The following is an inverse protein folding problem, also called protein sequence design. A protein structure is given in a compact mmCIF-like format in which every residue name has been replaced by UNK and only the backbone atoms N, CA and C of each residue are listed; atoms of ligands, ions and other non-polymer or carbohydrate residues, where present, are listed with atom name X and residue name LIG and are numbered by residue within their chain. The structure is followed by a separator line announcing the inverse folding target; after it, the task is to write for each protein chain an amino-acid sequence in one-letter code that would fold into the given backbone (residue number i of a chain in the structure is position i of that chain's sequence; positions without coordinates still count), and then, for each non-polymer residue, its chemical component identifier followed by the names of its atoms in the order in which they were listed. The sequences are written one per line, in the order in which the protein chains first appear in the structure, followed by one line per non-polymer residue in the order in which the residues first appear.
data_IF_367000259116
#
_entry.id   IF_367000259116
#
_cell.length_a   1.000
_cell.length_b   1.000
_cell.length_c   1.000
_cell.angle_alpha   90.00
_cell.angle_beta   90.00
_cell.angle_gamma   90.00
#
_symmetry.space_group_name_H-M   'P 1'
#
loop_
_entity.id
_entity.type
_entity.pdbx_description
1 polymer ?
#
# COMPACT_ATOMS: atom_id res chain seq x y z
N UNK A 1 78.19 7.81 51.22
CA UNK A 1 76.94 7.66 50.84
C UNK A 1 76.24 8.49 50.75
N UNK A 2 75.40 8.72 49.61
CA UNK A 2 75.01 9.75 49.17
C UNK A 2 74.03 9.92 47.74
N UNK A 3 75.01 8.95 46.81
CA UNK A 3 74.97 9.02 45.23
C UNK A 3 73.28 7.89 44.87
N UNK A 4 73.16 7.41 45.77
CA UNK A 4 72.23 5.72 45.11
C UNK A 4 70.28 6.99 44.95
N UNK A 5 70.92 7.97 46.17
CA UNK A 5 69.07 8.63 45.99
C UNK A 5 68.42 9.58 44.88
N UNK A 6 69.58 9.93 44.22
CA UNK A 6 69.15 11.44 43.44
C UNK A 6 68.59 10.69 41.89
N UNK A 7 69.03 9.20 41.59
CA UNK A 7 68.55 8.63 40.27
C UNK A 7 66.83 8.09 40.28
N UNK A 8 66.17 7.94 41.61
CA UNK A 8 64.72 7.63 41.81
C UNK A 8 64.07 9.02 41.65
N UNK A 9 64.61 10.19 41.95
CA UNK A 9 63.22 11.33 41.88
C UNK A 9 63.58 11.91 40.43
N UNK A 10 64.78 11.87 39.44
CA UNK A 10 64.43 11.86 38.21
C UNK A 10 63.84 11.19 37.17
N UNK A 11 63.47 9.84 37.29
CA UNK A 11 62.46 8.93 36.68
C UNK A 11 60.88 9.76 36.80
N UNK A 12 60.70 9.87 37.89
CA UNK A 12 58.77 10.22 38.77
C UNK A 12 58.28 11.53 37.91
N UNK A 13 59.45 12.29 37.42
CA UNK A 13 59.15 13.43 37.23
C UNK A 13 59.38 13.82 35.29
N UNK A 14 60.06 12.93 34.65
CA UNK A 14 60.08 12.58 33.50
C UNK A 14 58.98 11.45 33.01
N UNK A 15 58.34 10.88 33.74
CA UNK A 15 56.85 10.16 33.57
C UNK A 15 55.85 10.77 34.10
N UNK A 16 55.78 11.60 34.36
CA UNK A 16 54.73 12.58 34.64
C UNK A 16 54.50 13.72 33.14
N UNK A 17 55.64 14.17 31.86
CA UNK A 17 55.34 15.39 31.33
C UNK A 17 55.06 13.64 29.90
N UNK A 18 55.14 12.73 29.73
CA UNK A 18 54.47 12.43 29.12
C UNK A 18 53.11 11.85 28.85
N UNK A 19 51.96 11.76 30.27
CA UNK A 19 51.11 11.82 30.49
C UNK A 19 50.22 13.50 30.22
N UNK A 20 51.23 14.54 29.39
CA UNK A 20 50.36 15.86 29.38
C UNK A 20 50.41 15.55 27.94
N UNK A 21 50.66 14.98 26.86
CA UNK A 21 50.31 14.58 25.81
C UNK A 21 48.96 14.40 26.03
N UNK A 22 47.67 15.17 27.04
CA UNK A 22 46.35 14.74 27.12
C UNK A 22 45.47 15.01 25.97
N UNK A 23 45.41 13.56 25.07
CA UNK A 23 44.37 12.79 24.60
C UNK A 23 43.71 12.42 25.92
N UNK A 24 42.75 13.34 26.37
CA UNK A 24 42.04 12.73 27.58
C UNK A 24 41.41 11.78 26.93
N UNK A 25 41.36 10.74 27.77
CA UNK A 25 41.08 9.17 27.37
C UNK A 25 39.70 9.00 27.69
N UNK A 26 39.18 9.91 28.51
CA UNK A 26 37.29 10.63 28.64
C UNK A 26 37.19 11.16 27.18
N UNK A 27 38.02 12.58 26.79
CA UNK A 27 37.09 12.60 25.67
C UNK A 27 37.14 11.75 24.11
N UNK A 28 38.03 11.04 24.62
CA UNK A 28 38.40 9.94 22.91
C UNK A 28 37.10 8.75 23.13
N UNK A 29 36.90 8.70 24.52
CA UNK A 29 35.86 7.58 24.72
C UNK A 29 34.49 8.23 24.58
N UNK A 30 34.14 9.50 24.86
CA UNK A 30 33.06 10.14 24.77
C UNK A 30 33.02 10.52 22.63
N UNK A 31 33.56 10.77 22.26
CA UNK A 31 34.22 10.83 21.18
C UNK A 31 33.50 9.40 20.31
N UNK A 32 34.15 7.99 20.57
CA UNK A 32 33.87 6.51 19.76
C UNK A 32 32.32 6.17 20.71
N UNK A 33 32.10 6.76 21.69
CA UNK A 33 30.27 6.39 21.61
C UNK A 33 29.15 7.31 21.55
N UNK A 34 30.00 8.44 20.51
CA UNK A 34 29.03 9.35 20.13
C UNK A 34 28.97 8.89 18.29
N UNK A 35 30.36 8.36 17.89
CA UNK A 35 29.87 7.93 16.78
C UNK A 35 29.42 6.23 16.49
N UNK A 36 29.45 5.87 17.51
CA UNK A 36 28.63 4.17 17.36
C UNK A 36 27.22 4.60 17.63
N UNK A 37 27.03 5.68 18.69
CA UNK A 37 25.72 5.53 18.17
C UNK A 37 24.73 6.79 17.10
N UNK A 38 25.59 7.57 16.46
CA UNK A 38 25.30 8.11 14.99
C UNK A 38 25.32 6.62 13.96
N UNK A 39 26.06 5.58 13.79
CA UNK A 39 25.90 5.09 13.14
C UNK A 39 24.87 4.15 13.03
N UNK A 40 24.26 3.34 14.57
CA UNK A 40 23.48 2.90 14.72
C UNK A 40 21.82 3.34 14.78
N UNK A 41 21.98 4.71 14.84
CA UNK A 41 20.94 5.56 14.28
C UNK A 41 20.55 5.47 12.65
N UNK A 42 21.98 5.51 11.99
CA UNK A 42 21.80 5.67 10.36
C UNK A 42 21.35 3.81 10.29
N UNK A 43 22.20 2.95 10.94
CA UNK A 43 21.47 1.61 10.53
C UNK A 43 19.76 1.53 10.69
N UNK A 44 19.55 1.90 12.04
CA UNK A 44 18.18 1.43 12.54
C UNK A 44 16.82 2.56 11.58
N UNK A 45 17.81 3.84 10.78
CA UNK A 45 17.04 4.71 10.08
C UNK A 45 16.92 3.48 8.22
N UNK A 46 17.48 3.01 8.51
CA UNK A 46 18.23 2.68 6.91
C UNK A 46 16.98 1.22 6.91
N UNK A 47 17.34 0.24 8.19
CA UNK A 47 15.91 -0.45 8.37
C UNK A 47 14.50 -0.60 7.95
N UNK A 48 14.49 0.59 8.68
CA UNK A 48 13.22 1.41 8.50
C UNK A 48 12.66 1.89 7.31
N UNK A 49 13.31 2.39 6.87
CA UNK A 49 13.39 2.89 5.15
C UNK A 49 13.09 1.62 4.37
N UNK A 50 13.74 0.32 4.38
CA UNK A 50 13.48 -0.57 3.62
C UNK A 50 12.50 -1.55 3.99
N UNK A 51 11.79 -1.88 5.43
CA UNK A 51 10.59 -2.23 5.43
C UNK A 51 9.37 -1.52 4.57
N UNK A 52 9.66 0.04 5.08
CA UNK A 52 8.99 1.14 4.49
C UNK A 52 8.81 0.91 2.82
N UNK A 53 9.49 0.66 2.13
CA UNK A 53 9.81 0.55 0.67
C UNK A 53 9.28 -0.67 0.58
N UNK A 54 9.01 -1.82 0.77
CA UNK A 54 8.73 -2.78 1.06
C UNK A 54 7.36 -2.88 1.12
N UNK A 55 6.98 -2.24 2.27
CA UNK A 55 5.36 -2.47 2.68
C UNK A 55 4.34 -1.32 1.19
N UNK A 56 5.25 -0.68 0.65
CA UNK A 56 4.59 0.84 -0.77
C UNK A 56 4.42 -0.40 -1.55
N UNK A 57 5.49 -1.24 -1.73
CA UNK A 57 5.91 -2.14 -3.10
C UNK A 57 4.54 -2.97 -2.82
N UNK A 58 4.24 -3.58 -1.67
CA UNK A 58 3.04 -4.44 -1.86
C UNK A 58 1.84 -3.55 -2.02
N UNK A 59 2.11 -2.86 -1.04
CA UNK A 59 0.07 -1.81 -1.29
C UNK A 59 -0.15 -1.45 -3.22
N UNK A 60 1.32 -1.15 -4.12
CA UNK A 60 1.27 -0.88 -5.61
C UNK A 60 0.45 -2.55 -5.48
N UNK A 61 1.18 -3.48 -5.53
CA UNK A 61 0.96 -4.89 -5.80
C UNK A 61 -0.70 -4.78 -6.06
N UNK A 62 -0.96 -4.91 -4.70
CA UNK A 62 -2.93 -4.83 -4.21
C UNK A 62 -3.51 -3.89 -4.62
N UNK A 63 -3.13 -2.83 -5.14
CA UNK A 63 -3.69 -1.59 -6.12
C UNK A 63 -3.76 -2.00 -7.46
N UNK A 64 -2.75 -2.68 -8.26
CA UNK A 64 -2.63 -3.16 -9.34
C UNK A 64 -3.96 -4.33 -9.75
N UNK A 65 -4.00 -5.75 -8.61
CA UNK A 65 -4.79 -6.07 -8.88
C UNK A 65 -6.39 -5.93 -8.05
N UNK A 66 -6.28 -4.65 -7.86
CA UNK A 66 -8.04 -4.02 -7.74
C UNK A 66 -8.05 -3.58 -8.65
N UNK A 67 -7.67 -3.01 -9.63
CA UNK A 67 -7.86 -1.94 -10.83
C UNK A 67 -7.81 -3.89 -11.78
N UNK A 68 -7.25 -4.63 -11.55
CA UNK A 68 -7.62 -5.47 -12.91
C UNK A 68 -8.72 -6.20 -12.52
N UNK A 69 -9.03 -5.88 -11.18
CA UNK A 69 -10.71 -6.87 -11.02
C UNK A 69 -11.77 -5.65 -10.94
N UNK A 70 -11.22 -4.58 -11.28
CA UNK A 70 -12.38 -3.56 -11.63
C UNK A 70 -12.73 -3.67 -12.88
N UNK A 71 -11.65 -3.60 -13.93
CA UNK A 71 -11.93 -3.81 -15.03
C UNK A 71 -12.69 -5.17 -15.72
N UNK A 72 -12.39 -6.17 -14.80
CA UNK A 72 -12.99 -7.57 -14.79
C UNK A 72 -14.87 -6.94 -14.59
N UNK A 73 -14.33 -7.01 -13.77
CA UNK A 73 -16.40 -5.92 -12.95
C UNK A 73 -17.05 -5.33 -13.97
N UNK A 74 -15.89 -4.07 -14.72
CA UNK A 74 -16.98 -3.71 -15.40
C UNK A 74 -17.36 -3.63 -16.66
N UNK A 75 -16.65 -4.61 -17.56
CA UNK A 75 -16.76 -5.63 -18.89
C UNK A 75 -17.77 -7.17 -18.35
N UNK A 76 -17.76 -7.38 -17.19
CA UNK A 76 -19.13 -8.51 -16.57
C UNK A 76 -20.34 -7.57 -16.21
N UNK A 77 -20.01 -6.70 -15.74
CA UNK A 77 -21.31 -5.53 -15.40
C UNK A 77 -22.07 -4.94 -16.54
N UNK A 78 -21.62 -5.01 -17.60
CA UNK A 78 -22.06 -4.22 -18.81
C UNK A 78 -21.80 -2.49 -18.47
N UNK A 79 -21.09 -2.44 -17.89
CA UNK A 79 -20.71 -1.10 -17.29
C UNK A 79 -19.87 0.26 -17.94
N UNK A 80 -20.19 1.59 -18.47
CA UNK A 80 -19.60 2.43 -18.99
C UNK A 80 -18.23 2.44 -18.71
N UNK A 81 -17.13 1.95 -19.33
CA UNK A 81 -15.78 1.84 -19.56
C UNK A 81 -14.94 3.38 -19.41
N UNK A 82 -15.96 4.41 -19.71
CA UNK A 82 -15.50 5.89 -19.58
C UNK A 82 -15.60 6.46 -17.97
N UNK A 83 -16.87 6.14 -17.51
CA UNK A 83 -17.15 5.79 -16.40
C UNK A 83 -16.52 5.15 -15.25
N UNK A 84 -15.88 4.11 -15.53
CA UNK A 84 -15.39 2.99 -14.79
C UNK A 84 -13.86 2.99 -15.05
N UNK A 85 -12.60 3.85 -15.12
CA UNK A 85 -11.79 3.43 -15.91
C UNK A 85 -10.08 3.27 -14.56
N UNK A 86 -9.99 2.26 -14.97
CA UNK A 86 -9.16 1.92 -13.71
C UNK A 86 -7.73 2.04 -14.36
N UNK A 87 -7.55 2.38 -15.57
CA UNK A 87 -6.25 2.61 -16.58
C UNK A 87 -5.50 4.02 -16.15
N UNK A 88 -6.28 5.11 -15.56
CA UNK A 88 -5.82 6.59 -15.75
C UNK A 88 -4.98 6.44 -14.60
N UNK A 89 -3.82 7.27 -15.05
CA UNK A 89 -3.17 7.20 -14.18
C UNK A 89 -3.21 8.69 -12.90
N UNK A 90 -3.29 8.49 -11.50
CA UNK A 90 -3.16 9.26 -10.40
C UNK A 90 -3.28 10.53 -10.99
N UNK A 91 -4.25 11.91 -10.79
CA UNK A 91 -3.52 13.39 -11.40
C UNK A 91 -2.58 13.81 -10.57
N UNK A 92 -1.01 13.89 -11.60
CA UNK A 92 -0.03 14.31 -10.47
C UNK A 92 -0.15 16.00 -10.86
N UNK A 93 -0.30 16.70 -9.83
CA UNK A 93 -0.12 17.88 -9.60
C UNK A 93 1.49 18.55 -10.64
N UNK A 94 1.27 19.50 -11.63
CA UNK A 94 2.43 19.75 -12.09
C UNK A 94 3.53 20.32 -11.28
N UNK A 95 4.93 19.90 -11.65
CA UNK A 95 6.23 20.61 -11.87
C UNK A 95 6.94 19.50 -12.75
N UNK A 96 8.26 20.56 -13.33
CA UNK A 96 8.13 20.31 -14.52
C UNK A 96 8.88 18.44 -15.02
N UNK A 97 9.16 18.04 -15.86
CA UNK A 97 9.05 16.68 -16.20
C UNK A 97 11.05 16.65 -16.53
N UNK A 98 11.83 17.47 -16.17
CA UNK A 98 12.91 17.54 -16.51
C UNK A 98 13.95 17.54 -14.91
N UNK A 99 13.83 16.17 -14.16
CA UNK A 99 14.96 16.14 -13.38
C UNK A 99 15.33 14.55 -13.47
N UNK A 100 16.65 14.70 -14.07
CA UNK A 100 17.93 13.67 -14.01
C UNK A 100 17.68 12.66 -12.81
N UNK A 101 18.67 11.42 -12.78
CA UNK A 101 18.25 11.13 -11.71
C UNK A 101 18.87 11.39 -10.29
N UNK A 102 18.12 12.61 -9.50
CA UNK A 102 18.14 12.92 -8.15
C UNK A 102 17.96 11.67 -7.27
N UNK A 103 18.67 11.81 -6.25
CA UNK A 103 18.92 10.84 -4.90
C UNK A 103 17.66 11.19 -4.70
N UNK A 104 16.30 10.51 -4.36
CA UNK A 104 15.10 10.54 -3.58
C UNK A 104 15.36 11.18 -2.41
N UNK A 105 14.83 12.75 -2.59
CA UNK A 105 14.74 13.43 -1.35
C UNK A 105 13.90 12.69 -0.68
N UNK A 106 13.91 12.72 0.62
CA UNK A 106 12.62 12.07 2.38
C UNK A 106 11.33 12.90 1.53
N UNK A 107 11.27 14.19 1.37
CA UNK A 107 9.95 15.01 0.87
C UNK A 107 9.22 14.73 -0.46
N UNK A 108 10.25 14.05 -1.61
CA UNK A 108 9.39 13.64 -2.60
C UNK A 108 8.91 12.31 -2.53
N UNK A 109 9.35 11.31 -1.52
CA UNK A 109 9.16 10.16 -1.31
C UNK A 109 7.70 10.35 -0.66
N UNK A 110 8.06 11.31 0.37
CA UNK A 110 6.22 11.14 1.23
C UNK A 110 5.24 11.95 0.00
N UNK A 111 5.47 12.59 -0.93
CA UNK A 111 4.44 12.85 -2.36
C UNK A 111 3.82 11.41 -3.12
N UNK A 112 4.78 10.70 -3.35
CA UNK A 112 4.35 9.39 -3.99
C UNK A 112 3.54 8.86 -2.83
N UNK A 113 3.91 8.59 -1.89
CA UNK A 113 2.90 7.93 -0.87
C UNK A 113 1.57 8.17 -0.80
N UNK A 114 1.56 9.80 -0.94
CA UNK A 114 0.06 10.72 -1.05
C UNK A 114 -0.60 10.38 -1.86
N UNK A 115 -0.02 10.35 -3.17
CA UNK A 115 -0.34 10.13 -4.33
C UNK A 115 -0.76 8.70 -4.67
N UNK A 116 -0.55 7.72 -3.94
CA UNK A 116 -0.60 6.39 -4.04
C UNK A 116 -1.77 5.83 -3.15
N UNK A 117 -1.76 6.78 -1.70
CA UNK A 117 -2.92 6.81 -0.99
C UNK A 117 -4.71 7.41 -1.50
N UNK A 118 -4.27 8.63 -2.36
CA UNK A 118 -5.47 8.83 -2.81
C UNK A 118 -5.84 8.48 -4.01
N UNK A 119 -5.01 7.60 -4.79
CA UNK A 119 -5.37 6.02 -5.94
C UNK A 119 -5.97 5.02 -5.39
N UNK A 120 -5.73 4.84 -4.16
CA UNK A 120 -6.71 3.96 -3.27
C UNK A 120 -7.52 4.15 -3.36
N UNK A 121 -7.87 5.44 -2.80
CA UNK A 121 -9.26 6.11 -1.90
C UNK A 121 -10.53 6.40 -3.09
N UNK A 122 -9.83 6.57 -4.66
CA UNK A 122 -10.56 6.83 -5.59
C UNK A 122 -10.88 5.11 -6.17
N UNK A 123 -9.98 4.06 -6.25
CA UNK A 123 -10.29 2.80 -6.73
C UNK A 123 -11.44 2.53 -6.39
N UNK A 124 -11.13 2.18 -4.41
CA UNK A 124 -12.48 2.22 -3.69
C UNK A 124 -13.61 2.43 -3.70
N UNK A 125 -13.67 3.93 -4.01
CA UNK A 125 -15.01 4.45 -4.26
C UNK A 125 -15.50 3.94 -5.20
N UNK A 126 -14.85 3.91 -6.53
CA UNK A 126 -15.50 3.12 -7.61
C UNK A 126 -16.16 2.10 -7.67
N UNK A 127 -15.51 1.11 -7.18
CA UNK A 127 -15.68 -0.24 -6.50
C UNK A 127 -16.87 0.03 -5.68
N UNK A 128 -17.21 0.64 -4.60
CA UNK A 128 -18.60 0.59 -4.09
C UNK A 128 -19.56 1.04 -4.97
N UNK A 129 -19.62 2.55 -5.61
CA UNK A 129 -20.34 2.33 -6.78
C UNK A 129 -20.83 1.26 -7.89
N UNK A 130 -19.46 0.26 -8.05
CA UNK A 130 -19.54 -0.73 -9.19
C UNK A 130 -20.85 -2.11 -8.22
N UNK A 131 -20.02 -1.83 -7.26
CA UNK A 131 -21.22 -2.73 -6.31
C UNK A 131 -22.64 -2.59 -5.98
N UNK A 132 -22.77 -1.19 -5.70
CA UNK A 132 -23.60 -0.50 -5.61
C UNK A 132 -25.23 -0.65 -6.87
N UNK A 133 -24.34 -0.41 -8.55
CA UNK A 133 -24.77 -0.75 -9.34
C UNK A 133 -25.82 -2.44 -9.72
N UNK A 134 -24.17 -3.01 -9.71
CA UNK A 134 -24.62 -4.40 -9.69
C UNK A 134 -25.42 -5.53 -8.86
N UNK A 135 -25.65 -4.98 -7.66
CA UNK A 135 -26.72 -5.42 -6.62
C UNK A 135 -27.90 -4.89 -7.23
N UNK A 136 -27.95 -3.78 -7.48
CA UNK A 136 -29.25 -2.98 -7.83
C UNK A 136 -29.55 -3.82 -9.28
N UNK A 137 -29.13 -3.97 -10.46
CA UNK A 137 -29.29 -4.89 -11.39
C UNK A 137 -29.59 -6.30 -11.08
N UNK A 138 -28.95 -7.34 -10.40
CA UNK A 138 -29.48 -8.59 -9.85
C UNK A 138 -30.78 -8.41 -9.21
N UNK A 139 -30.88 -7.25 -8.86
CA UNK A 139 -32.36 -7.11 -7.69
C UNK A 139 -33.51 -7.04 -9.07
N UNK A 140 -33.09 -6.32 -9.97
CA UNK A 140 -34.57 -5.95 -10.74
C UNK A 140 -34.38 -7.14 -11.71
N UNK A 141 -33.17 -7.96 -12.33
CA UNK A 141 -33.58 -9.11 -12.92
C UNK A 141 -34.59 -10.06 -11.98
N UNK A 142 -34.19 -10.09 -10.50
CA UNK A 142 -35.23 -11.25 -9.92
C UNK A 142 -36.64 -10.94 -9.61
N UNK A 143 -37.01 -9.84 -10.07
CA UNK A 143 -38.38 -9.26 -10.03
C UNK A 143 -39.05 -9.49 -11.28
N UNK A 144 -38.55 -9.96 -12.37
CA UNK A 144 -39.06 -10.28 -13.61
C UNK A 144 -38.56 -11.93 -13.88
N UNK A 145 -39.70 -13.22 -13.23
CA UNK A 145 -39.00 -14.29 -13.64
C UNK A 145 -38.97 -14.32 -14.86
N UNK A 146 -37.96 -14.45 -15.93
CA UNK A 146 -37.99 -14.83 -17.13
C UNK A 146 -37.74 -16.36 -17.39
N UNK A 147 -38.14 -17.00 -18.71
CA UNK A 147 -38.03 -18.52 -18.59
C UNK A 147 -39.19 -19.28 -18.42
N UNK A 148 -39.17 -20.78 -18.56
CA UNK A 148 -40.28 -21.94 -18.58
C UNK A 148 -39.84 -21.93 -17.09
N UNK A 149 -40.88 -22.12 -16.49
CA UNK A 149 -40.85 -23.05 -14.81
C UNK A 149 -40.61 -24.23 -14.53
N UNK A 150 -40.74 -24.90 -16.05
CA UNK A 150 -40.54 -26.06 -15.76
C UNK A 150 -38.99 -26.50 -16.65
N UNK A 151 -37.98 -27.52 -16.44
CA UNK A 151 -36.59 -27.34 -17.49
C UNK A 151 -37.08 -28.66 -18.20
N UNK A 152 -38.42 -29.87 -18.23
CA UNK A 152 -38.69 -30.50 -19.12
C UNK A 152 -40.01 -30.96 -19.05
N UNK A 153 -41.11 -30.27 -20.43
CA UNK A 153 -42.42 -30.79 -20.47
C UNK A 153 -42.73 -30.14 -21.74
N UNK A 154 -43.94 -30.57 -21.90
CA UNK A 154 -44.58 -30.69 -23.38
C UNK A 154 -45.45 -30.05 -23.28
N UNK A 155 -45.64 -28.65 -23.53
CA UNK A 155 -47.11 -28.08 -23.18
C UNK A 155 -47.97 -28.91 -24.63
N UNK A 156 -48.80 -29.32 -24.15
CA UNK A 156 -50.09 -30.47 -24.72
C UNK A 156 -50.93 -30.55 -25.75
N UNK A 157 -51.72 -28.24 -24.97
CA UNK A 157 -52.26 -27.82 -26.22
C UNK A 157 -52.07 -26.36 -25.77
N UNK A 158 -52.15 -25.99 -26.37
CA UNK A 158 -51.89 -24.54 -26.82
C UNK A 158 -53.45 -23.66 -26.08
N UNK A 159 -54.73 -24.20 -26.32
CA UNK A 159 -55.73 -23.97 -26.11
C UNK A 159 -57.34 -24.62 -25.99
N UNK A 160 -58.04 -24.44 -24.86
CA UNK A 160 -59.26 -25.36 -25.03
C UNK A 160 -60.07 -25.48 -23.84
N UNK A 161 -61.87 -25.73 -23.73
CA UNK A 161 -62.49 -25.33 -22.76
C UNK A 161 -61.92 -26.09 -21.26
N UNK A 162 -61.08 -25.62 -20.16
CA UNK A 162 -60.89 -26.33 -19.29
C UNK A 162 -61.24 -25.85 -18.02
N UNK A 163 -61.68 -27.07 -16.63
CA UNK A 163 -61.80 -26.66 -15.84
C UNK A 163 -61.57 -25.56 -14.81
N UNK A 164 -61.84 -24.79 -14.51
CA UNK A 164 -60.75 -23.72 -13.42
C UNK A 164 -60.66 -24.30 -12.53
N UNK A 165 -59.30 -23.90 -11.80
CA UNK A 165 -59.01 -24.87 -11.02
C UNK A 165 -59.66 -24.34 -9.48
N UNK A 166 -60.09 -22.60 -9.65
CA UNK A 166 -60.73 -22.63 -8.03
C UNK A 166 -62.07 -22.66 -8.12
N UNK A 167 -63.33 -22.47 -9.35
CA UNK A 167 -64.32 -22.41 -8.97
C UNK A 167 -64.75 -23.60 -10.02
N UNK A 168 -64.33 -24.41 -10.96
CA UNK A 168 -64.74 -25.75 -11.17
C UNK A 168 -65.41 -25.38 -12.84
N UNK A 169 -66.04 -24.41 -12.81
CA UNK A 169 -66.65 -24.11 -14.26
C UNK A 169 -65.71 -23.94 -15.47
N UNK A 170 -65.89 -24.32 -16.65
CA UNK A 170 -65.35 -24.44 -17.94
C UNK A 170 -66.07 -23.21 -18.38
N UNK A 171 -64.59 -22.80 -18.43
CA UNK A 171 -64.27 -21.10 -19.26
C UNK A 171 -63.28 -21.64 -20.42
N UNK A 172 -63.56 -20.56 -21.02
CA UNK A 172 -62.84 -20.53 -22.62
C UNK A 172 -61.62 -19.87 -22.34
#
# INVERSE_FOLDING_TARGET
GGALWGSYQLGIEAGASIAAVGVDAASLRLELNSDASYSDIHLNAGAQMDAMALRLGDMQADLLRMEALGEELVKAGNLDPEEFNFNEPPPRGGLDSTAESVPVDLPDLLVEVELLARSIADRTHKLELMKGLIVGSKIQQSLEPEGRPVENGWISSEYGYRQDPFNGKKTF
#
